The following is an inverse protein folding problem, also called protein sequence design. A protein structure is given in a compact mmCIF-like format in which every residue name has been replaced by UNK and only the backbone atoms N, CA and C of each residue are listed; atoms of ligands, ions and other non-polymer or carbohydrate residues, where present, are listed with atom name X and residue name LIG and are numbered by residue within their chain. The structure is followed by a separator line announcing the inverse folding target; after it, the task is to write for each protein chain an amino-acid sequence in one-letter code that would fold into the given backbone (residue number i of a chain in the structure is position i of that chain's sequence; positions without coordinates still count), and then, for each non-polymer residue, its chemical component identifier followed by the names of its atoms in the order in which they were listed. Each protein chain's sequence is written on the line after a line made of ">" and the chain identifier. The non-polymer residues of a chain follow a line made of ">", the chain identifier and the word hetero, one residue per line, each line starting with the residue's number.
data_IF_465723117835
#
_entry.id   IF_465723117835
#
_cell.length_a   1.000
_cell.length_b   1.000
_cell.length_c   1.000
_cell.angle_alpha   90.00
_cell.angle_beta   90.00
_cell.angle_gamma   90.00
#
_symmetry.space_group_name_H-M   'P 1'
#
loop_
_entity.id
_entity.type
_entity.pdbx_description
1 polymer ?
#
# COMPACT_ATOMS: atom_id res chain seq x y z
N UNK A 1 -27.95 -22.88 0.67
CA UNK A 1 -26.76 -23.26 0.89
C UNK A 1 -25.59 -21.88 0.61
N UNK A 2 -24.96 -21.38 1.62
CA UNK A 2 -23.83 -20.21 1.69
C UNK A 2 -22.87 -20.89 0.83
N UNK A 3 -23.41 -19.96 -0.14
CA UNK A 3 -21.58 -20.21 -1.75
C UNK A 3 -21.02 -19.03 -0.73
N UNK A 4 -19.50 -19.58 -0.49
CA UNK A 4 -18.40 -19.14 0.54
C UNK A 4 -17.86 -18.11 -0.50
N UNK A 5 -18.18 -16.68 0.28
CA UNK A 5 -17.90 -15.43 -0.89
C UNK A 5 -16.73 -15.67 -0.41
N UNK A 6 -15.23 -16.47 -1.70
CA UNK A 6 -13.82 -16.08 -1.48
C UNK A 6 -13.39 -14.57 -1.63
N UNK A 7 -13.76 -13.76 -0.73
CA UNK A 7 -13.36 -12.56 -0.46
C UNK A 7 -11.48 -12.59 -0.84
N UNK A 8 -11.22 -12.12 -1.77
CA UNK A 8 -9.77 -11.85 -1.99
C UNK A 8 -9.53 -10.61 -1.26
N UNK A 9 -9.17 -11.26 -0.16
CA UNK A 9 -8.47 -10.21 1.15
C UNK A 9 -7.19 -9.93 0.97
N UNK A 10 -6.75 -10.51 0.38
CA UNK A 10 -5.36 -10.29 0.13
C UNK A 10 -4.87 -8.83 -0.72
N UNK A 11 -5.47 -8.31 -1.59
CA UNK A 11 -5.85 -7.20 -2.25
C UNK A 11 -6.05 -6.18 -1.27
N UNK A 12 -7.08 -6.35 -0.75
CA UNK A 12 -7.35 -5.39 0.62
C UNK A 12 -6.76 -5.06 2.14
N UNK A 13 -5.83 -6.17 2.41
CA UNK A 13 -5.03 -6.22 3.01
C UNK A 13 -3.49 -4.99 2.64
N UNK A 14 -3.25 -5.35 1.52
CA UNK A 14 -2.39 -4.08 1.12
C UNK A 14 -2.49 -2.63 1.00
N UNK A 15 -4.08 -3.10 0.71
CA UNK A 15 -4.30 -1.32 0.90
C UNK A 15 -4.01 -0.83 1.83
N UNK A 16 -4.84 -1.32 3.06
CA UNK A 16 -4.70 -1.30 4.55
C UNK A 16 -2.90 -0.75 4.95
N UNK A 17 -2.11 -1.85 4.26
CA UNK A 17 -0.79 -1.59 5.15
C UNK A 17 0.25 -0.61 4.37
N UNK A 18 -0.48 -0.65 2.97
CA UNK A 18 -0.04 0.71 2.36
C UNK A 18 -0.52 2.28 2.95
N UNK A 19 -1.89 2.37 3.07
CA UNK A 19 -2.41 3.29 3.66
C UNK A 19 -1.95 3.67 5.50
N UNK A 20 -1.70 2.53 6.09
CA UNK A 20 -1.02 2.62 7.49
C UNK A 20 0.68 3.09 7.19
N UNK A 21 1.50 2.81 6.34
CA UNK A 21 2.44 2.94 6.41
C UNK A 21 2.53 4.52 5.94
N UNK A 22 2.08 4.55 4.76
CA UNK A 22 2.06 6.46 4.71
C UNK A 22 1.49 7.28 5.69
N UNK A 23 0.68 6.88 6.49
CA UNK A 23 -0.01 7.71 7.67
C UNK A 23 1.36 7.67 8.90
N UNK A 24 1.61 6.95 8.97
CA UNK A 24 2.62 6.64 9.72
C UNK A 24 3.99 7.13 9.80
N UNK A 25 3.84 7.85 8.21
CA UNK A 25 5.62 8.09 8.22
C UNK A 25 5.49 9.45 8.04
N UNK A 26 3.91 10.18 8.08
CA UNK A 26 3.92 11.44 7.52
C UNK A 26 4.24 12.33 8.10
N UNK A 27 4.17 11.96 9.43
CA UNK A 27 5.36 13.34 10.72
C UNK A 27 6.15 13.35 10.51
N UNK A 28 6.86 12.23 9.81
CA UNK A 28 8.60 11.93 9.79
C UNK A 28 9.18 13.17 8.81
N UNK A 29 8.02 13.07 7.30
CA UNK A 29 8.63 13.52 6.48
C UNK A 29 8.43 15.29 6.71
N UNK A 30 7.10 15.65 7.75
CA UNK A 30 7.07 16.90 8.48
C UNK A 30 8.06 17.23 9.24
N UNK A 31 8.54 16.38 10.10
CA UNK A 31 9.51 16.84 10.60
C UNK A 31 11.04 16.70 10.19
N UNK A 32 11.18 16.21 9.26
CA UNK A 32 12.39 16.42 8.24
C UNK A 32 12.16 17.34 7.69
N UNK A 33 11.05 18.26 7.21
CA UNK A 33 10.97 19.07 6.16
C UNK A 33 10.90 18.69 4.73
N UNK A 34 10.33 17.73 4.54
CA UNK A 34 10.40 16.99 2.89
C UNK A 34 9.17 17.28 3.13
N UNK A 35 9.06 17.42 1.64
CA UNK A 35 7.84 18.21 0.72
C UNK A 35 6.92 16.89 0.47
N UNK A 36 5.48 17.33 0.71
CA UNK A 36 4.45 16.10 0.66
C UNK A 36 4.36 15.48 -0.52
N UNK A 37 5.10 16.30 -1.69
CA UNK A 37 4.97 15.78 -3.10
C UNK A 37 5.97 14.01 -3.43
N UNK A 38 6.88 14.32 -2.37
CA UNK A 38 8.01 12.95 -1.82
C UNK A 38 7.27 12.05 -1.06
N UNK A 39 6.32 12.51 -0.48
CA UNK A 39 5.72 11.11 -0.02
C UNK A 39 4.34 10.53 -0.64
N UNK A 40 3.80 11.37 -1.48
CA UNK A 40 2.96 10.62 -2.79
C UNK A 40 3.87 10.03 -3.74
N UNK A 41 4.88 10.31 -3.77
CA UNK A 41 5.97 9.56 -4.94
C UNK A 41 6.14 7.90 -4.03
N UNK A 42 6.79 8.42 -2.70
CA UNK A 42 6.84 6.90 -2.06
C UNK A 42 5.39 6.03 -2.26
N UNK A 43 4.16 6.44 -2.08
CA UNK A 43 3.09 6.20 -2.13
C UNK A 43 2.65 5.31 -3.06
N UNK A 44 3.45 6.00 -4.58
CA UNK A 44 3.17 5.87 -5.81
C UNK A 44 4.24 4.65 -6.54
N UNK A 45 5.17 4.82 -5.95
CA UNK A 45 6.23 3.83 -5.85
C UNK A 45 5.73 2.00 -5.29
N UNK A 46 5.07 2.49 -4.09
CA UNK A 46 4.61 1.08 -3.41
C UNK A 46 3.85 0.82 -3.66
N UNK A 47 2.26 1.22 -4.27
CA UNK A 47 1.47 0.61 -5.15
C UNK A 47 2.09 0.19 -6.45
N UNK A 48 3.04 0.47 -6.67
CA UNK A 48 3.50 -0.06 -8.21
C UNK A 48 4.46 -1.33 -7.57
N UNK A 49 4.92 -1.66 -6.67
CA UNK A 49 5.78 -2.52 -6.34
C UNK A 49 5.01 -3.33 -5.60
N UNK A 50 3.82 -3.38 -4.89
CA UNK A 50 3.22 -4.24 -4.62
C UNK A 50 2.45 -5.30 -5.72
N UNK A 51 1.90 -4.03 -6.66
CA UNK A 51 1.20 -4.75 -7.94
C UNK A 51 2.09 -6.02 -8.59
N UNK A 52 3.36 -5.74 -8.70
CA UNK A 52 4.98 -5.97 -9.48
C UNK A 52 5.12 -7.16 -8.59
N UNK A 53 4.77 -7.23 -7.41
CA UNK A 53 5.20 -8.57 -6.71
C UNK A 53 3.86 -9.41 -6.34
N UNK A 54 2.87 -9.07 -6.30
CA UNK A 54 1.16 -9.85 -6.93
C UNK A 54 1.15 -10.71 -8.08
N UNK A 55 2.10 -10.18 -9.38
CA UNK A 55 2.50 -10.59 -10.39
C UNK A 55 3.70 -12.46 -10.38
N UNK A 56 4.54 -11.76 -9.34
CA UNK A 56 5.17 -13.28 -8.75
C UNK A 56 4.95 -13.73 -8.14
N UNK A 57 3.85 -13.68 -7.31
CA UNK A 57 3.35 -14.94 -6.65
C UNK A 57 1.83 -15.74 -6.85
N UNK A 58 2.17 -15.27 -7.93
CA UNK A 58 0.50 -15.92 -8.83
C UNK A 58 1.38 -16.88 -9.93
N UNK A 59 2.31 -16.85 -10.13
CA UNK A 59 3.30 -17.14 -11.39
C UNK A 59 3.77 -18.64 -10.99
#
# INVERSE_FOLDING_TARGET
>A
MANSANTNTVPKLYRSVIEDVINDVRDIFLDDGVDEQVLMELKTILNKTVAAQKMFILW
#
